data_IF_741109805267
#
_entry.id   IF_741109805267
#
_cell.length_a   1.000
_cell.length_b   1.000
_cell.length_c   1.000
_cell.angle_alpha   90.00
_cell.angle_beta   90.00
_cell.angle_gamma   90.00
#
_symmetry.space_group_name_H-M   'P 1'
#
loop_
_entity.id
_entity.type
_entity.pdbx_description
1 polymer ?
#
# COMPACT_ATOMS: atom_id res chain seq x y z
N UNK A 1 47.74 1.13 40.10
CA UNK A 1 46.70 2.25 39.82
C UNK A 1 46.02 1.06 38.80
N UNK A 2 44.73 0.36 39.12
CA UNK A 2 44.03 -0.30 38.12
C UNK A 2 42.79 1.35 37.75
N UNK A 3 43.24 1.27 36.16
CA UNK A 3 41.96 2.00 35.40
C UNK A 3 41.00 1.22 34.31
N UNK A 4 40.26 1.18 34.81
CA UNK A 4 38.27 0.64 34.54
C UNK A 4 38.35 1.52 33.59
N UNK A 5 37.28 0.49 32.35
CA UNK A 5 36.90 1.09 31.58
C UNK A 5 35.96 2.55 31.49
N UNK A 6 35.77 3.28 30.71
CA UNK A 6 34.75 4.17 30.46
C UNK A 6 33.40 3.74 30.83
N UNK A 7 32.55 4.31 31.64
CA UNK A 7 31.16 3.93 31.84
C UNK A 7 30.65 4.92 30.79
N UNK A 8 30.10 4.63 29.91
CA UNK A 8 28.57 5.85 29.23
C UNK A 8 28.26 5.49 28.15
N UNK A 9 27.61 4.22 28.07
CA UNK A 9 26.05 4.33 27.19
C UNK A 9 25.72 5.46 27.47
N UNK A 10 25.56 6.29 26.71
CA UNK A 10 24.49 7.72 26.66
C UNK A 10 22.74 7.01 26.62
N UNK A 11 22.19 6.78 27.82
CA UNK A 11 21.00 6.92 27.61
C UNK A 11 20.36 7.92 26.98
N UNK A 12 19.36 7.63 25.56
CA UNK A 12 18.37 8.80 25.66
C UNK A 12 17.99 9.77 26.16
N UNK A 13 18.54 10.75 25.49
CA UNK A 13 17.81 11.80 25.84
C UNK A 13 16.35 11.97 25.53
N UNK A 14 15.18 12.05 27.19
CA UNK A 14 13.68 11.84 27.28
C UNK A 14 13.24 13.09 27.19
N UNK A 15 13.07 13.86 26.30
CA UNK A 15 12.16 15.22 25.99
C UNK A 15 11.41 14.82 24.72
N UNK A 16 10.77 16.26 24.64
CA UNK A 16 9.36 16.22 23.17
C UNK A 16 9.80 16.04 21.99
N UNK A 17 11.34 15.73 21.99
CA UNK A 17 11.31 15.26 20.46
C UNK A 17 11.73 13.93 20.44
N UNK A 18 11.43 12.99 21.45
CA UNK A 18 11.69 11.91 21.27
C UNK A 18 11.14 10.51 20.92
N UNK A 19 11.94 10.13 19.82
CA UNK A 19 11.19 9.18 18.82
C UNK A 19 11.37 8.16 19.53
N UNK A 20 11.19 7.59 20.70
CA UNK A 20 10.89 6.77 21.34
C UNK A 20 9.18 7.00 21.34
N UNK A 21 8.67 7.65 21.47
CA UNK A 21 7.16 8.25 21.11
C UNK A 21 6.74 7.47 19.51
N UNK A 22 7.51 7.52 18.69
CA UNK A 22 7.09 6.72 18.19
C UNK A 22 7.64 5.03 17.63
N UNK A 23 8.65 5.06 18.07
CA UNK A 23 8.38 3.15 18.77
C UNK A 23 7.34 3.00 19.58
N UNK A 24 6.80 3.44 20.53
CA UNK A 24 6.24 3.05 21.78
C UNK A 24 4.24 3.52 20.62
N UNK A 25 4.27 4.21 19.39
CA UNK A 25 3.34 4.19 18.87
C UNK A 25 3.54 3.19 18.04
N UNK A 26 4.56 2.28 17.47
CA UNK A 26 4.78 1.47 16.81
C UNK A 26 5.21 0.33 17.17
N UNK A 27 4.26 0.13 18.10
CA UNK A 27 4.44 -1.52 18.90
C UNK A 27 4.48 -2.25 17.52
N UNK A 28 5.37 -2.94 17.05
CA UNK A 28 5.67 -3.34 15.94
C UNK A 28 4.93 -4.46 15.07
N UNK A 29 3.65 -4.76 16.52
CA UNK A 29 3.09 -5.81 15.88
C UNK A 29 1.61 -4.97 15.45
N UNK A 30 1.78 -4.18 15.24
CA UNK A 30 -0.19 -3.75 14.74
C UNK A 30 0.35 -2.75 13.27
N UNK A 31 1.33 -2.35 12.72
CA UNK A 31 1.44 -1.57 11.45
C UNK A 31 0.49 -2.29 9.86
N UNK A 32 0.80 -3.55 10.39
CA UNK A 32 0.20 -3.86 8.88
C UNK A 32 -0.05 -5.37 9.32
N UNK A 33 -0.81 -5.64 9.89
CA UNK A 33 -1.81 -7.08 10.23
C UNK A 33 -2.39 -7.33 9.40
N UNK A 34 -2.61 -8.52 8.64
CA UNK A 34 -3.51 -8.80 7.84
C UNK A 34 -4.86 -9.10 8.62
N UNK A 35 -6.49 -8.90 8.25
CA UNK A 35 -7.80 -9.19 8.92
C UNK A 35 -7.70 -10.41 8.36
N UNK A 36 -8.11 -11.50 9.22
CA UNK A 36 -9.14 -12.17 8.67
C UNK A 36 -10.48 -12.29 9.05
N UNK A 37 -10.98 -12.46 7.77
CA UNK A 37 -12.88 -12.41 7.48
C UNK A 37 -13.38 -13.17 8.12
N UNK A 38 -14.45 -12.99 8.64
CA UNK A 38 -15.28 -14.07 9.42
C UNK A 38 -15.63 -14.76 8.55
N UNK A 39 -16.60 -15.54 8.75
CA UNK A 39 -17.40 -16.54 8.09
C UNK A 39 -18.65 -15.63 7.99
N UNK A 40 -19.31 -14.95 7.91
CA UNK A 40 -20.92 -13.85 8.03
C UNK A 40 -21.20 -13.40 6.62
N UNK A 41 -22.79 -13.29 6.68
CA UNK A 41 -23.41 -13.08 5.25
C UNK A 41 -22.36 -11.24 4.92
N UNK A 42 -21.88 -11.19 3.79
CA UNK A 42 -21.26 -9.66 2.87
C UNK A 42 -22.39 -8.97 3.19
N UNK A 43 -22.51 -7.53 3.43
CA UNK A 43 -23.02 -6.94 3.68
C UNK A 43 -24.32 -6.65 2.08
N UNK A 44 -25.71 -6.05 1.90
CA UNK A 44 -26.40 -6.61 0.33
C UNK A 44 -25.37 -5.32 0.10
N UNK A 45 -24.85 -5.95 -1.69
CA UNK A 45 -24.71 -4.45 -2.18
C UNK A 45 -25.78 -3.90 -2.57
N UNK A 46 -25.99 -2.82 -2.98
CA UNK A 46 -26.76 -1.93 -3.73
C UNK A 46 -26.69 -1.70 -5.10
N UNK A 47 -27.91 -2.29 -6.29
CA UNK A 47 -27.71 -3.03 -7.37
C UNK A 47 -27.57 -1.55 -7.68
N UNK A 48 -27.73 -0.55 -7.16
CA UNK A 48 -27.83 0.95 -7.92
C UNK A 48 -26.33 1.56 -8.67
N UNK A 49 -26.30 1.47 -9.83
CA UNK A 49 -24.91 1.16 -10.86
C UNK A 49 -24.49 2.76 -10.61
N UNK A 50 -25.43 3.87 -10.01
CA UNK A 50 -24.86 5.08 -9.64
C UNK A 50 -24.09 5.43 -8.12
N UNK A 51 -24.09 4.86 -8.03
CA UNK A 51 -22.82 4.67 -6.40
C UNK A 51 -21.51 5.21 -6.38
N UNK A 52 -21.29 5.87 -6.17
CA UNK A 52 -19.52 6.59 -6.69
C UNK A 52 -18.90 5.54 -5.59
N UNK A 53 -17.90 4.60 -5.98
CA UNK A 53 -17.41 3.86 -5.87
C UNK A 53 -15.58 4.73 -5.10
N UNK A 54 -15.75 5.72 -5.47
CA UNK A 54 -14.12 6.51 -5.69
C UNK A 54 -14.68 7.38 -3.83
N UNK A 55 -16.11 7.50 -3.57
CA UNK A 55 -16.16 7.94 -2.39
C UNK A 55 -16.25 7.26 -0.97
N UNK A 56 -16.53 6.10 -1.20
CA UNK A 56 -16.20 4.81 0.07
C UNK A 56 -14.97 4.57 -0.34
N UNK A 57 -14.17 4.18 -0.83
CA UNK A 57 -12.69 3.38 -1.53
C UNK A 57 -12.11 5.13 -2.40
N UNK A 58 -11.36 5.63 -2.00
CA UNK A 58 -10.94 6.80 -2.98
C UNK A 58 -9.88 6.57 -3.60
N UNK A 59 -8.71 5.38 -2.61
CA UNK A 59 -7.81 4.67 -3.67
C UNK A 59 -7.74 3.24 -3.85
N UNK A 60 -9.43 3.07 -3.89
CA UNK A 60 -9.86 1.83 -5.22
C UNK A 60 -8.47 0.82 -4.57
N UNK A 61 -8.71 -0.58 -5.17
CA UNK A 61 -7.88 -1.65 -4.54
C UNK A 61 -6.97 -2.19 -4.87
N UNK A 62 -6.17 -3.14 -4.16
CA UNK A 62 -4.89 -3.54 -4.82
C UNK A 62 -4.74 -5.08 -4.42
N UNK A 63 -3.61 -6.12 -5.41
CA UNK A 63 -3.63 -6.71 -4.77
C UNK A 63 -2.28 -7.18 -4.88
N UNK A 64 -1.86 -8.27 -3.56
CA UNK A 64 0.19 -8.55 -3.71
C UNK A 64 0.27 -9.31 -3.14
N UNK A 65 1.85 -9.39 -3.26
CA UNK A 65 2.41 -10.83 -2.45
C UNK A 65 2.27 -12.23 -2.19
N UNK A 66 1.79 -12.37 -3.80
CA UNK A 66 1.00 -13.59 -3.90
C UNK A 66 1.91 -14.88 -3.80
N UNK A 67 1.23 -15.90 -3.40
CA UNK A 67 1.55 -17.34 -2.86
C UNK A 67 1.16 -18.11 -3.71
N UNK A 68 1.46 -19.47 -3.90
CA UNK A 68 0.34 -20.78 -4.41
C UNK A 68 -0.79 -20.63 -3.97
N UNK A 69 -0.81 -20.36 -2.50
CA UNK A 69 -2.56 -20.40 -2.31
C UNK A 69 -2.84 -19.35 -1.52
N UNK A 70 -2.69 -17.90 -1.99
CA UNK A 70 -3.13 -16.87 -1.73
C UNK A 70 -2.77 -15.13 -2.00
N UNK A 71 -3.22 -14.27 -2.04
CA UNK A 71 -2.71 -13.22 -2.25
C UNK A 71 -3.39 -12.04 -0.98
N UNK A 72 -2.45 -11.25 -0.22
CA UNK A 72 -3.15 -9.91 0.33
C UNK A 72 -3.90 -9.46 -0.84
N UNK A 73 -5.03 -9.09 -0.02
CA UNK A 73 -5.91 -7.87 -0.79
C UNK A 73 -5.90 -6.75 0.21
N UNK A 74 -6.27 -4.84 -0.48
CA UNK A 74 -5.99 -4.08 0.00
C UNK A 74 -6.64 -3.51 -0.70
N UNK A 75 -7.54 -2.26 0.08
CA UNK A 75 -8.15 -1.02 0.23
C UNK A 75 -7.55 -0.19 1.28
N UNK A 76 -8.51 1.02 0.94
CA UNK A 76 -9.15 1.78 2.14
C UNK A 76 -10.50 2.46 1.98
N UNK A 77 -10.56 2.60 3.36
CA UNK A 77 -12.20 3.58 3.42
C UNK A 77 -11.89 4.90 3.61
N UNK A 78 -12.51 5.84 2.98
CA UNK A 78 -12.35 7.25 3.54
C UNK A 78 -12.92 7.58 4.65
N UNK A 79 -12.51 7.82 5.43
CA UNK A 79 -12.88 8.62 6.71
C UNK A 79 -13.69 9.35 6.73
N UNK A 80 -14.57 9.87 6.02
CA UNK A 80 -16.05 10.41 5.83
C UNK A 80 -16.92 9.81 5.30
N UNK A 81 -16.98 8.37 5.14
CA UNK A 81 -17.59 7.55 4.37
C UNK A 81 -17.67 6.50 5.88
N UNK A 82 -16.40 6.57 6.80
CA UNK A 82 -16.65 5.57 7.56
C UNK A 82 -17.32 5.23 9.08
N UNK A 83 -18.21 4.28 9.58
CA UNK A 83 -19.24 4.30 10.13
C UNK A 83 -18.77 2.88 10.88
N UNK A 84 -17.99 3.47 12.38
CA UNK A 84 -17.79 1.76 12.85
C UNK A 84 -18.90 0.87 13.50
N UNK A 85 -20.28 1.24 13.26
CA UNK A 85 -21.39 0.02 13.32
C UNK A 85 -21.76 -0.83 12.31
N UNK A 86 -20.87 -0.37 11.09
CA UNK A 86 -20.68 -1.23 9.78
C UNK A 86 -19.50 -2.09 9.37
N UNK A 87 -19.59 -3.17 9.06
CA UNK A 87 -18.28 -4.21 8.75
C UNK A 87 -18.16 -4.23 7.68
N UNK A 88 -17.25 -4.34 6.73
CA UNK A 88 -16.60 -4.26 5.62
C UNK A 88 -16.70 -5.69 5.05
N UNK A 89 -17.52 -5.79 4.27
CA UNK A 89 -17.16 -6.91 3.36
C UNK A 89 -16.01 -7.28 2.49
N UNK A 90 -16.28 -8.65 1.88
CA UNK A 90 -15.21 -9.13 1.15
C UNK A 90 -15.38 -10.31 -0.05
N UNK A 91 -15.41 -9.96 -1.43
CA UNK A 91 -15.78 -11.42 -1.79
C UNK A 91 -14.72 -11.38 -2.84
N UNK A 92 -14.33 -12.88 -2.89
CA UNK A 92 -13.84 -13.36 -3.92
C UNK A 92 -14.03 -14.90 -5.33
N UNK A 93 -14.07 -14.35 -6.30
CA UNK A 93 -14.84 -15.39 -7.22
C UNK A 93 -13.85 -15.35 -8.31
N UNK A 94 -14.06 -15.88 -9.08
CA UNK A 94 -14.00 -16.46 -10.40
C UNK A 94 -14.41 -16.29 -11.96
N UNK A 95 -15.62 -14.65 -11.44
CA UNK A 95 -15.94 -14.15 -12.46
C UNK A 95 -16.29 -12.79 -11.46
N UNK A 96 -16.37 -11.72 -12.83
CA UNK A 96 -16.56 -10.33 -12.04
C UNK A 96 -18.43 -10.20 -11.70
N UNK A 97 -19.27 -11.13 -11.58
CA UNK A 97 -20.41 -11.09 -11.43
C UNK A 97 -20.68 -11.34 -10.10
N UNK A 98 -19.44 -12.29 -9.39
CA UNK A 98 -19.21 -12.89 -7.64
C UNK A 98 -20.76 -13.39 -7.84
N UNK A 99 -20.70 -14.62 -8.91
CA UNK A 99 -22.37 -15.65 -8.35
C UNK A 99 -22.03 -16.39 -7.23
N UNK A 100 -21.11 -16.95 -7.36
CA UNK A 100 -20.42 -17.95 -6.58
C UNK A 100 -19.09 -17.94 -5.75
N UNK A 101 -18.92 -17.08 -4.92
CA UNK A 101 -17.73 -16.51 -4.54
C UNK A 101 -17.01 -18.16 -3.74
N UNK A 102 -15.63 -17.52 -3.86
CA UNK A 102 -14.87 -18.85 -3.45
C UNK A 102 -14.35 -18.57 -2.02
N UNK A 103 -14.53 -17.14 -1.89
CA UNK A 103 -14.14 -16.85 -0.35
C UNK A 103 -15.30 -15.44 -0.05
N UNK A 104 -15.88 -15.57 0.92
CA UNK A 104 -16.56 -14.65 1.33
C UNK A 104 -16.51 -14.55 2.70
N UNK A 105 -16.70 -12.75 3.59
CA UNK A 105 -16.86 -12.86 4.69
C UNK A 105 -16.69 -11.19 4.92
N UNK A 106 -16.52 -11.04 6.20
CA UNK A 106 -16.77 -9.59 6.73
C UNK A 106 -15.70 -9.35 7.35
N UNK A 107 -15.42 -8.32 7.55
CA UNK A 107 -13.97 -7.30 8.79
C UNK A 107 -14.69 -6.36 9.54
N UNK A 108 -14.97 -7.14 11.15
CA UNK A 108 -15.85 -6.21 11.97
C UNK A 108 -14.82 -5.73 12.77
N UNK A 109 -14.00 -5.02 12.61
CA UNK A 109 -12.11 -4.47 13.60
C UNK A 109 -12.65 -2.58 13.59
N UNK A 110 -13.56 -1.67 13.74
CA UNK A 110 -13.13 -0.53 13.53
C UNK A 110 -12.52 0.26 14.36
N UNK A 111 -11.77 -0.51 15.36
CA UNK A 111 -10.71 0.23 16.07
C UNK A 111 -9.58 -0.22 15.55
N UNK A 112 -9.70 -0.70 14.89
CA UNK A 112 -8.14 -1.55 13.74
C UNK A 112 -8.12 -0.44 13.05
N UNK A 113 -9.22 -0.35 12.17
CA UNK A 113 -9.54 -0.03 10.82
C UNK A 113 -8.89 1.45 10.68
N UNK A 114 -9.65 2.08 12.00
CA UNK A 114 -9.01 3.58 12.34
C UNK A 114 -7.67 4.30 12.57
N UNK A 115 -7.21 3.01 13.69
CA UNK A 115 -6.17 3.08 13.68
C UNK A 115 -4.60 3.42 12.89
N UNK A 116 -4.77 2.31 11.48
CA UNK A 116 -4.52 1.79 10.43
C UNK A 116 -4.45 3.11 9.25
N UNK A 117 -5.42 4.38 9.58
CA UNK A 117 -5.46 5.61 8.82
C UNK A 117 -6.61 4.75 7.67
N UNK A 118 -7.54 3.81 8.03
CA UNK A 118 -8.78 3.53 7.46
C UNK A 118 -8.14 2.10 6.67
N UNK A 119 -6.99 1.66 6.52
CA UNK A 119 -6.95 0.77 5.43
C UNK A 119 -7.21 -0.85 5.92
N UNK A 120 -7.52 -1.54 5.15
CA UNK A 120 -7.70 -2.82 5.49
C UNK A 120 -6.92 -4.15 4.25
N UNK A 121 -6.08 -4.65 5.08
CA UNK A 121 -5.36 -5.70 4.64
C UNK A 121 -6.37 -7.16 4.59
N UNK A 122 -6.39 -8.08 3.78
CA UNK A 122 -6.61 -9.50 4.07
C UNK A 122 -5.64 -10.39 3.42
N UNK A 123 -4.98 -11.23 4.27
CA UNK A 123 -4.79 -12.61 3.63
C UNK A 123 -5.41 -13.78 3.44
N UNK A 124 -5.22 -13.94 2.12
CA UNK A 124 -5.71 -15.10 1.55
C UNK A 124 -4.67 -16.94 1.65
N UNK A 125 -3.59 -16.57 2.19
CA UNK A 125 -3.10 -17.73 2.27
C UNK A 125 -3.59 -19.05 2.64
N UNK A 126 -3.48 -20.12 1.75
CA UNK A 126 -3.99 -21.31 2.37
C UNK A 126 -5.73 -21.04 1.58
N UNK A 127 -6.22 -20.24 0.82
CA UNK A 127 -7.91 -20.19 0.74
C UNK A 127 -7.89 -20.40 -0.86
N UNK A 128 -6.75 -20.46 -1.39
CA UNK A 128 -6.92 -19.93 -3.15
C UNK A 128 -6.39 -21.49 -3.77
N UNK A 129 -6.69 -21.61 -5.30
CA UNK A 129 -5.86 -22.54 -5.73
C UNK A 129 -4.26 -21.77 -6.38
N UNK A 130 -3.86 -22.89 -6.61
CA UNK A 130 -2.41 -22.68 -7.55
C UNK A 130 -2.36 -21.83 -8.78
N UNK A 131 -2.16 -21.03 -8.94
CA UNK A 131 -1.94 -20.48 -10.75
C UNK A 131 -3.27 -20.12 -11.36
N UNK A 132 -3.95 -19.35 -10.06
CA UNK A 132 -5.21 -18.92 -10.48
C UNK A 132 -5.47 -18.05 -10.44
N UNK A 133 -6.15 -17.10 -11.84
CA UNK A 133 -7.18 -15.96 -11.62
C UNK A 133 -8.25 -15.64 -11.00
N UNK A 134 -8.57 -14.89 -9.67
CA UNK A 134 -9.75 -14.60 -9.77
C UNK A 134 -9.94 -12.91 -9.59
N UNK A 135 -11.01 -12.45 -9.13
CA UNK A 135 -11.96 -10.91 -9.10
C UNK A 135 -12.51 -11.35 -7.37
N UNK A 136 -11.96 -10.29 -7.30
CA UNK A 136 -12.49 -9.44 -5.40
C UNK A 136 -12.80 -8.10 -5.53
N UNK A 137 -14.22 -7.79 -4.72
CA UNK A 137 -14.50 -6.57 -4.22
C UNK A 137 -14.79 -6.53 -3.25
N UNK A 138 -14.70 -5.15 -2.42
CA UNK A 138 -14.60 -4.72 -0.62
C UNK A 138 -16.07 -4.53 -1.13
N UNK A 139 -17.14 -4.93 0.24
CA UNK A 139 -18.54 -4.02 -0.04
C UNK A 139 -18.55 -3.55 1.39
N UNK A 140 -18.99 -2.39 1.35
CA UNK A 140 -18.89 -1.26 2.87
C UNK A 140 -20.34 -0.16 2.73
N UNK A 141 -20.78 -0.41 3.49
CA UNK A 141 -22.33 0.39 3.71
C UNK A 141 -23.30 0.27 2.14
N UNK A 142 -23.58 -0.73 1.67
CA UNK A 142 -24.46 -1.16 0.39
C UNK A 142 -23.41 -0.66 -0.53
N UNK A 143 -22.08 -0.28 -0.94
CA UNK A 143 -21.45 -0.01 -1.96
C UNK A 143 -20.45 -0.84 -1.69
N UNK A 144 -20.17 -1.33 -2.89
CA UNK A 144 -19.04 -2.14 -3.45
C UNK A 144 -17.93 -0.79 -3.96
N UNK A 145 -16.62 -1.71 -3.60
CA UNK A 145 -15.57 -1.04 -4.24
C UNK A 145 -15.76 -1.68 -6.03
N UNK A 146 -14.65 -0.76 -7.24
CA UNK A 146 -13.96 -1.19 -7.88
C UNK A 146 -13.87 -2.59 -7.59
N UNK A 147 -13.86 -3.75 -9.19
CA UNK A 147 -13.69 -4.80 -8.62
C UNK A 147 -12.21 -4.67 -9.20
N UNK A 148 -11.67 -5.93 -8.28
CA UNK A 148 -9.95 -5.81 -9.03
C UNK A 148 -9.54 -7.28 -9.00
N UNK A 149 -8.68 -7.68 -9.94
CA UNK A 149 -8.23 -8.96 -10.29
C UNK A 149 -7.05 -9.81 -9.83
N UNK A 150 -6.89 -10.52 -8.84
CA UNK A 150 -5.74 -11.44 -8.59
C UNK A 150 -5.39 -12.58 -9.02
N UNK A 151 -4.15 -12.64 -9.05
CA UNK A 151 -3.58 -13.83 -9.19
C UNK A 151 -2.95 -14.90 -8.37
N UNK A 152 -2.62 -16.16 -8.14
CA UNK A 152 -1.85 -17.23 -6.91
C UNK A 152 -0.84 -16.94 -8.05
N UNK A 153 0.54 -17.60 -7.21
CA UNK A 153 1.83 -18.61 -8.09
C UNK A 153 1.42 -19.74 -8.27
N UNK A 154 1.73 -20.07 -9.37
CA UNK A 154 1.76 -21.50 -9.72
C UNK A 154 1.97 -22.51 -8.53
N UNK A 155 1.78 -23.54 -8.58
CA UNK A 155 2.20 -24.74 -7.85
C UNK A 155 3.71 -24.84 -7.77
N UNK A 156 4.44 -24.91 -6.54
CA UNK A 156 6.55 -25.04 -6.65
C UNK A 156 6.69 -26.03 -8.45
N UNK A 157 5.95 -27.70 -8.01
CA UNK A 157 6.01 -28.94 -9.24
C UNK A 157 5.63 -28.60 -10.23
N UNK A 158 4.82 -27.40 -10.71
CA UNK A 158 4.37 -27.08 -11.56
C UNK A 158 5.37 -26.78 -12.61
N UNK A 159 5.18 -26.87 -14.08
CA UNK A 159 6.28 -26.27 -15.45
C UNK A 159 5.44 -25.80 -16.01
N UNK A 160 4.88 -24.18 -16.03
CA UNK A 160 4.29 -23.56 -16.82
C UNK A 160 4.80 -23.63 -18.25
N UNK A 161 3.67 -23.28 -19.34
CA UNK A 161 4.69 -23.02 -20.23
C UNK A 161 5.00 -21.54 -20.93
N UNK A 162 4.50 -20.68 -20.26
CA UNK A 162 5.03 -18.84 -20.22
C UNK A 162 5.02 -18.48 -18.82
N UNK A 163 5.51 -17.38 -18.67
CA UNK A 163 5.02 -16.35 -17.28
C UNK A 163 5.54 -15.04 -17.90
N UNK A 164 5.04 -14.43 -17.77
CA UNK A 164 4.61 -12.82 -18.30
C UNK A 164 4.36 -11.74 -17.16
N UNK A 165 5.40 -10.75 -17.71
CA UNK A 165 5.52 -9.70 -16.21
C UNK A 165 5.36 -8.31 -16.83
N UNK A 166 4.78 -7.30 -16.27
CA UNK A 166 5.13 -5.87 -16.44
C UNK A 166 6.37 -5.34 -15.42
N UNK A 167 7.01 -4.79 -15.46
CA UNK A 167 8.46 -4.38 -14.98
C UNK A 167 8.22 -3.06 -14.64
N UNK A 168 8.19 -2.38 -13.17
CA UNK A 168 8.35 -0.79 -13.46
C UNK A 168 9.40 -0.19 -12.56
N UNK A 169 9.31 1.03 -12.30
CA UNK A 169 10.17 1.32 -10.74
C UNK A 169 10.16 3.42 -11.40
N UNK A 170 10.71 3.81 -10.13
CA UNK A 170 10.48 4.86 -10.59
C UNK A 170 9.07 5.79 -10.69
N UNK A 171 8.31 6.39 -10.11
CA UNK A 171 7.17 6.89 -10.77
C UNK A 171 6.48 8.40 -9.34
N UNK A 172 7.70 8.88 -9.85
CA UNK A 172 7.20 10.51 -9.38
C UNK A 172 6.50 11.21 -9.74
N UNK A 173 5.12 11.35 -8.94
CA UNK A 173 3.84 12.07 -8.90
C UNK A 173 4.24 13.18 -9.54
N UNK A 174 5.17 14.02 -9.24
CA UNK A 174 5.32 15.28 -10.17
C UNK A 174 5.92 15.82 -11.07
N UNK A 175 6.77 14.30 -11.10
CA UNK A 175 7.07 14.54 -12.84
C UNK A 175 6.16 14.19 -13.86
N UNK A 176 4.92 14.07 -13.98
CA UNK A 176 3.90 13.55 -14.79
C UNK A 176 2.81 13.05 -14.41
N UNK A 177 2.07 12.46 -15.36
CA UNK A 177 0.63 12.12 -15.41
C UNK A 177 1.50 10.29 -15.81
N UNK A 178 0.67 9.39 -15.32
CA UNK A 178 1.11 8.13 -15.89
C UNK A 178 0.54 7.20 -16.61
N UNK A 179 0.62 7.38 -17.79
CA UNK A 179 0.21 6.72 -19.05
C UNK A 179 1.15 5.32 -19.00
N UNK A 180 2.07 4.83 -18.95
CA UNK A 180 2.59 3.84 -18.78
C UNK A 180 1.92 2.94 -18.04
N UNK A 181 1.63 2.91 -17.04
CA UNK A 181 0.68 2.46 -16.04
C UNK A 181 -0.20 1.93 -16.79
N UNK A 182 -1.13 2.96 -17.51
CA UNK A 182 -2.81 2.84 -17.90
C UNK A 182 -2.02 2.15 -19.24
N UNK A 183 -1.47 1.59 -19.99
CA UNK A 183 -1.00 0.79 -20.66
C UNK A 183 -0.63 -0.38 -20.29
N UNK A 184 0.32 -0.48 -19.11
CA UNK A 184 0.20 -1.82 -18.01
C UNK A 184 -1.49 -2.32 -17.74
N UNK A 185 -2.05 -1.59 -17.37
CA UNK A 185 -3.27 -1.82 -17.11
C UNK A 185 -4.14 -2.82 -18.33
N UNK A 186 -3.70 -2.12 -18.94
CA UNK A 186 -4.88 -2.73 -20.65
C UNK A 186 -3.75 -4.32 -21.00
N UNK A 187 -2.74 -4.37 -20.26
CA UNK A 187 -1.83 -5.65 -20.88
C UNK A 187 -2.01 -6.71 -20.37
N UNK A 188 -1.98 -7.93 -21.10
CA UNK A 188 -2.45 -9.31 -20.36
C UNK A 188 -0.68 -10.30 -19.78
N UNK A 189 -0.74 -9.78 -18.72
CA UNK A 189 0.60 -9.95 -17.79
C UNK A 189 0.00 -10.63 -16.75
N UNK A 190 1.02 -11.47 -16.50
CA UNK A 190 0.17 -12.69 -15.08
C UNK A 190 0.61 -11.86 -13.58
N UNK A 191 1.55 -10.78 -13.69
CA UNK A 191 2.31 -10.07 -12.67
C UNK A 191 2.67 -8.70 -12.93
N UNK A 192 2.36 -7.95 -12.16
CA UNK A 192 3.14 -6.45 -12.52
C UNK A 192 4.28 -6.38 -10.67
N UNK A 193 5.50 -6.62 -11.54
CA UNK A 193 6.63 -6.09 -10.66
C UNK A 193 6.84 -4.45 -10.66
N UNK A 194 6.86 -4.09 -9.23
CA UNK A 194 7.37 -2.53 -9.06
C UNK A 194 8.58 -2.75 -8.50
N UNK A 195 9.66 -2.51 -9.12
CA UNK A 195 11.46 -2.13 -8.60
C UNK A 195 11.11 -1.63 -6.93
N UNK A 196 10.63 -0.41 -7.11
CA UNK A 196 11.32 0.50 -5.88
C UNK A 196 10.66 1.93 -6.51
N UNK A 197 10.21 2.98 -5.51
CA UNK A 197 10.19 4.41 -5.61
C UNK A 197 8.62 4.57 -6.43
N UNK A 198 7.81 3.65 -5.85
CA UNK A 198 6.29 3.68 -5.80
C UNK A 198 6.12 5.14 -5.26
N UNK A 199 6.94 5.95 -4.18
CA UNK A 199 6.44 7.17 -3.97
C UNK A 199 8.15 7.84 -3.70
N UNK A 200 7.62 9.03 -3.96
CA UNK A 200 9.17 10.10 -3.12
C UNK A 200 8.40 10.91 -2.32
N UNK A 201 10.02 11.19 -1.78
CA UNK A 201 9.80 11.84 -0.10
C UNK A 201 9.53 13.15 -0.02
N UNK A 202 9.93 13.80 -1.55
CA UNK A 202 9.90 15.25 -1.28
C UNK A 202 8.77 15.97 -2.10
N UNK A 203 8.14 17.33 -1.14
CA UNK A 203 6.92 17.65 -1.90
C UNK A 203 7.37 18.85 -2.99
N UNK A 204 9.11 19.67 -3.82
CA UNK A 204 8.77 20.65 -4.06
C UNK A 204 9.65 19.87 -5.66
N UNK A 205 9.04 18.57 -5.85
CA UNK A 205 10.06 18.21 -7.65
C UNK A 205 11.40 18.52 -7.41
N UNK A 206 12.00 17.90 -6.33
CA UNK A 206 13.33 18.03 -6.10
C UNK A 206 14.37 16.55 -7.37
N UNK A 207 13.44 15.92 -7.51
CA UNK A 207 13.93 14.56 -8.47
C UNK A 207 13.14 15.05 -9.91
N UNK A 208 12.62 16.41 -10.28
CA UNK A 208 12.48 16.54 -11.39
C UNK A 208 13.46 16.32 -12.83
N UNK A 209 12.93 15.24 -13.56
CA UNK A 209 14.14 15.12 -14.59
C UNK A 209 13.73 16.07 -15.68
N UNK A 210 14.67 16.02 -16.90
CA UNK A 210 14.75 16.75 -18.06
C UNK A 210 13.14 16.61 -19.06
N UNK A 211 12.73 17.55 -18.34
CA UNK A 211 11.08 17.65 -19.29
C UNK A 211 9.89 17.45 -18.30
N UNK A 212 10.00 17.41 -17.03
CA UNK A 212 9.56 17.92 -16.20
C UNK A 212 8.94 19.07 -16.17
N UNK A 213 7.48 19.06 -16.17
CA UNK A 213 7.04 20.44 -16.36
C UNK A 213 6.42 20.75 -15.33
N UNK A 214 5.49 21.77 -15.17
CA UNK A 214 4.15 21.78 -14.28
C UNK A 214 3.19 21.34 -14.40
N UNK A 215 2.72 19.80 -14.10
CA UNK A 215 1.60 19.71 -14.42
C UNK A 215 0.63 19.97 -13.51
N UNK A 216 -0.94 20.54 -13.46
CA UNK A 216 -2.06 20.37 -12.99
C UNK A 216 -2.08 19.61 -12.11
N UNK A 217 -2.73 19.74 -10.84
CA UNK A 217 -2.72 18.81 -10.08
C UNK A 217 -1.81 17.54 -9.65
N UNK A 218 -0.66 18.24 -9.69
CA UNK A 218 0.19 17.39 -9.28
C UNK A 218 1.29 18.06 -8.20
N UNK A 219 0.82 19.47 -7.59
CA UNK A 219 1.33 20.10 -6.47
C UNK A 219 1.04 18.77 -5.27
N UNK A 220 2.25 18.66 -4.66
CA UNK A 220 2.46 17.97 -3.11
C UNK A 220 2.58 18.86 -2.11
N UNK A 221 1.70 18.80 -1.13
CA UNK A 221 2.15 19.73 0.52
C UNK A 221 1.56 18.73 1.50
N UNK A 222 3.34 18.86 2.18
CA UNK A 222 3.09 17.66 3.11
C UNK A 222 2.25 18.34 4.48
N UNK A 223 1.28 17.24 5.29
CA UNK A 223 0.83 17.89 6.31
C UNK A 223 1.97 18.51 7.60
N UNK A 224 3.32 18.30 7.86
CA UNK A 224 4.25 18.45 8.64
C UNK A 224 4.41 20.27 8.03
N UNK A 225 4.51 20.06 6.39
CA UNK A 225 5.14 21.70 6.07
C UNK A 225 6.55 21.62 5.91
N UNK A 226 7.31 20.79 5.72
CA UNK A 226 8.46 20.14 5.76
C UNK A 226 8.31 20.04 4.08
N UNK A 227 9.51 20.42 3.53
CA UNK A 227 9.77 19.68 2.35
C UNK A 227 10.00 18.39 2.08
N UNK A 228 10.30 17.66 2.96
CA UNK A 228 10.52 15.99 2.84
C UNK A 228 9.23 15.50 3.91
N UNK A 229 9.22 14.51 3.87
CA UNK A 229 8.40 13.52 4.17
C UNK A 229 9.33 13.40 5.74
N UNK A 230 8.63 13.96 6.77
CA UNK A 230 9.38 13.67 8.11
C UNK A 230 8.20 12.90 9.32
N UNK A 231 7.10 13.08 9.24
CA UNK A 231 5.94 12.24 10.10
C UNK A 231 5.25 11.09 9.14
N UNK A 232 4.64 10.18 10.35
CA UNK A 232 4.22 9.09 9.39
C UNK A 232 2.90 9.77 8.89
N UNK A 233 2.44 11.24 9.12
CA UNK A 233 1.19 11.70 8.52
C UNK A 233 1.36 12.02 6.90
N UNK A 234 2.98 12.32 6.91
CA UNK A 234 3.68 13.00 5.46
C UNK A 234 3.76 11.97 4.59
N UNK A 235 3.76 10.59 4.91
CA UNK A 235 4.02 9.58 4.44
C UNK A 235 2.84 8.95 3.94
N UNK A 236 1.55 8.69 4.81
CA UNK A 236 0.56 8.04 4.44
C UNK A 236 -0.07 9.68 3.83
N UNK A 237 0.15 10.36 3.51
CA UNK A 237 -0.48 11.83 2.69
C UNK A 237 0.35 11.29 1.43
N UNK A 238 1.70 11.09 0.92
CA UNK A 238 2.52 10.54 -0.02
C UNK A 238 1.81 9.23 -0.79
N UNK A 239 1.97 8.54 -0.30
CA UNK A 239 0.95 7.07 -0.65
C UNK A 239 -0.72 7.22 -1.15
N UNK A 240 -0.95 8.28 -0.34
CA UNK A 240 -2.82 8.76 -0.88
C UNK A 240 -2.55 9.00 -2.05
N UNK A 241 -1.73 9.97 -2.23
CA UNK A 241 -1.97 11.20 -2.86
C UNK A 241 -1.34 10.37 -4.31
N UNK A 242 -0.40 9.74 -4.65
CA UNK A 242 0.30 9.02 -5.69
C UNK A 242 -0.61 7.93 -5.85
N UNK A 243 -1.45 6.96 -5.43
CA UNK A 243 -2.52 6.52 -5.55
C UNK A 243 -4.14 6.85 -5.76
N UNK A 244 -3.85 8.03 -5.71
CA UNK A 244 -5.25 8.83 -6.33
C UNK A 244 -5.30 8.92 -8.02
N UNK A 245 -4.13 8.83 -8.37
CA UNK A 245 -3.82 8.37 -9.80
C UNK A 245 -4.69 7.98 -10.37
N UNK A 246 -5.20 8.01 -11.34
CA UNK A 246 -6.47 7.31 -11.92
C UNK A 246 -5.74 6.12 -13.16
N UNK A 247 -4.45 6.17 -13.50
CA UNK A 247 -4.12 5.37 -13.80
C UNK A 247 -3.08 3.71 -12.91
N UNK A 248 -2.21 4.63 -11.86
CA UNK A 248 -2.16 3.89 -10.75
C UNK A 248 -3.36 2.96 -10.34
N UNK A 249 -4.45 3.38 -10.20
CA UNK A 249 -5.70 2.55 -9.60
C UNK A 249 -6.14 1.29 -10.44
N UNK A 250 -5.95 1.90 -11.87
CA UNK A 250 -6.21 1.10 -13.00
C UNK A 250 -5.00 -0.31 -12.90
N UNK A 251 -3.99 0.10 -12.86
CA UNK A 251 -2.74 -0.85 -12.91
C UNK A 251 -3.07 -1.84 -11.46
N UNK A 252 -2.96 -1.49 -10.23
CA UNK A 252 -3.41 -1.95 -9.54
C UNK A 252 -4.93 -2.93 -9.12
N UNK A 253 -6.11 -2.42 -9.91
CA UNK A 253 -6.71 -2.84 -9.88
C UNK A 253 -6.68 -4.25 -10.84
N UNK A 254 -6.05 -4.31 -12.00
CA UNK A 254 -5.92 -5.10 -12.95
C UNK A 254 -5.03 -6.15 -12.53
N UNK A 255 -3.71 -6.12 -11.71
CA UNK A 255 -2.77 -6.90 -11.73
C UNK A 255 -2.53 -7.31 -10.39
N UNK A 256 -1.90 -7.84 -9.86
CA UNK A 256 -1.27 -8.66 -8.42
C UNK A 256 0.20 -8.24 -8.71
N UNK A 257 0.10 -7.42 -7.56
CA UNK A 257 1.87 -6.67 -7.08
C UNK A 257 2.56 -7.87 -6.81
N UNK A 258 4.10 -7.77 -7.20
CA UNK A 258 4.98 -8.10 -6.26
C UNK A 258 5.68 -6.92 -6.11
N UNK A 259 5.58 -6.37 -4.78
CA UNK A 259 6.37 -4.92 -4.42
C UNK A 259 7.38 -5.26 -3.84
N UNK A 260 8.64 -4.11 -4.79
CA UNK A 260 9.31 -4.09 -4.42
C UNK A 260 9.76 -2.68 -3.67
N UNK A 261 10.92 -2.43 -2.70
CA UNK A 261 11.13 -1.52 -2.57
C UNK A 261 12.53 -0.57 -2.50
N UNK A 262 12.75 0.57 -2.72
CA UNK A 262 13.94 1.16 -2.95
C UNK A 262 14.10 2.10 -2.06
N UNK A 263 15.02 3.19 -2.07
CA UNK A 263 15.42 4.34 -1.19
C UNK A 263 13.90 5.92 -0.70
N UNK A 264 13.50 5.98 -1.89
CA UNK A 264 12.68 6.38 -1.97
C UNK A 264 11.23 6.09 -1.24
N UNK A 265 11.28 5.30 -0.72
CA UNK A 265 10.20 4.99 0.09
C UNK A 265 10.16 5.64 1.52
N UNK A 266 11.40 5.59 1.86
CA UNK A 266 11.88 6.31 2.75
C UNK A 266 13.19 7.43 2.61
N UNK A 267 14.04 7.83 1.99
CA UNK A 267 14.85 8.76 2.15
C UNK A 267 15.50 8.42 1.22
N UNK A 268 15.79 9.42 -0.04
CA UNK A 268 17.17 8.86 -1.12
C UNK A 268 18.28 8.58 -0.58
N UNK A 269 19.25 8.03 -1.38
CA UNK A 269 20.07 7.22 -1.44
C UNK A 269 20.58 6.82 0.23
N UNK A 270 19.60 6.16 0.83
CA UNK A 270 19.70 5.58 2.36
C UNK A 270 21.00 4.43 2.33
N UNK A 271 21.40 4.33 3.05
CA UNK A 271 22.79 3.14 3.33
C UNK A 271 23.17 3.26 4.85
N UNK A 272 23.53 2.32 4.69
CA UNK A 272 24.35 1.87 6.26
C UNK A 272 25.43 2.17 6.29
N UNK A 273 26.13 3.25 7.08
CA UNK A 273 27.39 3.87 7.29
C UNK A 273 27.66 3.17 8.62
N UNK A 274 29.36 2.24 8.07
CA UNK A 274 29.40 1.21 8.90
C UNK A 274 30.38 2.05 10.31
N UNK A 275 31.23 3.52 9.73
CA UNK A 275 31.78 4.59 10.58
C UNK A 275 31.30 5.26 11.15
N UNK A 276 29.74 5.43 11.32
CA UNK A 276 29.06 5.79 11.98
C UNK A 276 28.26 4.63 12.89
N UNK A 277 28.39 3.60 12.17
CA UNK A 277 27.32 2.39 12.90
C UNK A 277 25.58 2.84 13.29
N UNK A 278 25.12 3.38 12.04
CA UNK A 278 23.94 3.93 11.69
C UNK A 278 23.49 4.44 10.40
N UNK A 279 22.50 4.56 9.93
CA UNK A 279 21.76 4.86 8.38
C UNK A 279 22.05 6.11 7.94
N UNK A 280 23.05 6.67 6.81
CA UNK A 280 23.04 7.35 6.71
C UNK A 280 22.28 7.66 5.23
N UNK A 281 21.65 8.80 4.57
CA UNK A 281 21.38 9.28 3.34
C UNK A 281 21.37 10.51 2.70
N UNK A 282 20.75 10.71 1.49
CA UNK A 282 20.73 12.64 1.30
C UNK A 282 19.54 13.41 2.38
N UNK A 283 19.34 12.64 2.77
CA UNK A 283 18.27 13.44 4.08
C UNK A 283 18.44 12.26 5.59
N UNK A 284 17.90 12.02 6.29
CA UNK A 284 17.67 13.12 7.09
C UNK A 284 19.10 14.29 7.62
N UNK A 285 18.79 15.47 7.47
CA UNK A 285 19.92 16.45 8.06
C UNK A 285 20.06 15.56 9.74
N UNK A 286 20.92 14.64 10.14
CA UNK A 286 21.42 14.84 11.64
C UNK A 286 21.40 15.96 12.20
N UNK A 287 20.39 16.74 12.36
CA UNK A 287 20.15 18.02 13.32
C UNK A 287 19.18 17.36 14.33
N UNK A 288 19.18 16.08 15.06
CA UNK A 288 19.09 15.52 16.65
C UNK A 288 20.27 14.79 16.86
#
# INVERSE_FOLDING_TARGET
MQDGPPSGLDEPARDESDHAALLSELSAHDLALAIDPDEATVPTVDSDTDTDADAVFPQSVASGGPTPTGVILWTRVAPDAFDPEVALGVEVARDEAFETPVVSGVVDDPERIAAHDYTIKIDLDERLEPGTEYHYRFVYDGVASRTGRCRTLPDPDASPESISFAVLACQDYTNGYYPALGYVADEDVDFMIHLGDLIYESDAGDFKGIGSYEYPDRDLSLPSGHDRAWTLADYRYLHRSYRSDRFLKRALESHTLIAGRDDHEMIDDIYWDPDRDAPAGNHPMTDD
#
